data_IF_806774843065
#
_entry.id   IF_806774843065
#
_cell.length_a   1.000
_cell.length_b   1.000
_cell.length_c   1.000
_cell.angle_alpha   90.00
_cell.angle_beta   90.00
_cell.angle_gamma   90.00
#
_symmetry.space_group_name_H-M   'P 1'
#
loop_
_entity.id
_entity.type
_entity.pdbx_description
1 polymer ?
#
# COMPACT_ATOMS: atom_id res chain seq x y z
N UNK A 1 7.90 -1.00 -39.91
CA UNK A 1 6.68 -1.32 -39.67
C UNK A 1 5.78 -2.13 -38.23
N UNK A 2 5.82 -1.90 -37.41
CA UNK A 2 5.17 -2.17 -36.53
C UNK A 2 3.56 -1.59 -36.04
N UNK A 3 2.79 -2.35 -36.39
CA UNK A 3 1.33 -2.56 -35.72
C UNK A 3 1.27 -2.39 -34.40
N UNK A 4 1.03 -0.87 -33.68
CA UNK A 4 1.18 -1.09 -32.38
C UNK A 4 -0.67 -1.05 -32.25
N UNK A 5 -0.43 -2.28 -31.43
CA UNK A 5 -1.77 -2.95 -30.70
C UNK A 5 -2.89 -1.78 -30.61
N UNK A 6 -3.61 -1.73 -31.47
CA UNK A 6 -5.29 -0.60 -30.80
C UNK A 6 -5.85 -0.75 -29.53
N UNK A 7 -5.55 -0.25 -28.57
CA UNK A 7 -5.99 0.17 -27.36
C UNK A 7 -6.60 1.30 -27.85
N UNK A 8 -7.77 2.13 -27.72
CA UNK A 8 -9.24 1.23 -27.99
C UNK A 8 -10.13 2.06 -28.70
N UNK A 9 -10.51 1.89 -29.84
CA UNK A 9 -11.67 2.75 -30.82
C UNK A 9 -12.56 2.92 -30.22
N UNK A 10 -12.82 1.98 -28.67
CA UNK A 10 -14.01 2.49 -27.81
C UNK A 10 -13.27 3.60 -26.84
N UNK A 11 -12.57 4.36 -27.05
CA UNK A 11 -12.26 5.60 -26.28
C UNK A 11 -12.10 6.77 -27.17
N UNK A 12 -11.85 6.35 -28.06
CA UNK A 12 -11.93 7.50 -29.28
C UNK A 12 -13.42 7.87 -29.59
N UNK A 13 -14.20 7.03 -29.60
CA UNK A 13 -15.86 7.22 -29.54
C UNK A 13 -16.23 7.67 -28.21
N UNK A 14 -15.87 7.44 -26.93
CA UNK A 14 -16.22 8.49 -26.05
C UNK A 14 -15.84 9.66 -25.72
N UNK A 15 -14.30 9.59 -25.94
CA UNK A 15 -13.92 11.07 -25.94
C UNK A 15 -14.45 12.07 -27.23
N UNK A 16 -14.82 11.17 -28.03
CA UNK A 16 -15.35 12.54 -29.03
C UNK A 16 -16.63 12.96 -28.48
N UNK A 17 -17.73 11.63 -27.95
CA UNK A 17 -18.95 11.95 -27.53
C UNK A 17 -18.90 13.26 -25.90
N UNK A 18 -17.98 13.42 -25.69
CA UNK A 18 -17.88 14.12 -24.64
C UNK A 18 -17.58 15.29 -24.88
N UNK A 19 -16.50 15.88 -26.25
CA UNK A 19 -16.34 16.59 -27.04
C UNK A 19 -17.82 16.93 -27.95
N UNK A 20 -18.69 16.22 -28.32
CA UNK A 20 -20.21 16.82 -28.73
C UNK A 20 -21.00 16.96 -27.44
N UNK A 21 -20.20 17.22 -26.33
CA UNK A 21 -21.23 18.18 -25.30
C UNK A 21 -21.80 16.64 -24.33
N UNK A 22 -21.13 15.60 -24.37
CA UNK A 22 -21.96 14.75 -23.44
C UNK A 22 -21.30 14.33 -21.95
N UNK A 23 -21.69 15.09 -21.15
CA UNK A 23 -21.30 15.45 -20.00
C UNK A 23 -21.73 14.57 -19.08
N UNK A 24 -22.90 14.13 -18.73
CA UNK A 24 -23.28 13.40 -18.05
C UNK A 24 -23.37 11.51 -18.44
N UNK A 25 -23.61 10.51 -17.41
CA UNK A 25 -24.09 9.46 -17.69
C UNK A 25 -24.66 8.63 -19.00
N UNK A 26 -25.53 9.60 -18.81
CA UNK A 26 -27.12 8.94 -19.55
C UNK A 26 -26.91 9.69 -20.96
N UNK A 27 -25.99 10.58 -20.92
CA UNK A 27 -25.69 10.73 -22.12
C UNK A 27 -24.66 10.17 -23.24
N UNK A 28 -23.70 9.77 -22.59
CA UNK A 28 -22.54 8.80 -22.91
C UNK A 28 -22.88 7.94 -22.97
N UNK A 29 -23.94 6.87 -22.32
CA UNK A 29 -24.53 5.60 -22.69
C UNK A 29 -25.67 5.54 -23.68
N UNK A 30 -26.01 6.83 -24.03
CA UNK A 30 -26.84 6.75 -25.34
C UNK A 30 -26.10 6.92 -26.20
N UNK A 31 -25.03 8.27 -26.37
CA UNK A 31 -24.12 8.14 -27.53
C UNK A 31 -23.01 7.05 -27.70
N UNK A 32 -23.06 6.12 -26.83
CA UNK A 32 -21.81 5.03 -27.49
C UNK A 32 -22.53 3.87 -27.16
N UNK A 33 -23.52 3.79 -26.42
CA UNK A 33 -24.06 1.92 -26.50
C UNK A 33 -23.44 1.73 -25.39
N UNK A 34 -22.51 2.51 -24.71
CA UNK A 34 -21.68 1.31 -23.38
C UNK A 34 -22.42 1.48 -22.08
N UNK A 35 -22.25 0.49 -21.32
CA UNK A 35 -22.46 0.61 -20.21
C UNK A 35 -21.96 1.72 -19.07
N UNK A 36 -22.69 2.27 -17.99
CA UNK A 36 -22.24 3.15 -16.94
C UNK A 36 -20.77 2.44 -16.31
N UNK A 37 -20.53 1.21 -16.20
CA UNK A 37 -19.73 0.55 -15.63
C UNK A 37 -18.16 0.58 -16.56
N UNK A 38 -18.57 0.25 -17.51
CA UNK A 38 -17.19 0.63 -18.76
C UNK A 38 -17.05 2.34 -19.06
N UNK A 39 -17.75 2.99 -19.38
CA UNK A 39 -17.94 4.31 -19.22
C UNK A 39 -17.15 4.67 -18.02
N UNK A 40 -17.15 4.07 -16.58
CA UNK A 40 -16.43 5.05 -15.34
C UNK A 40 -14.82 4.48 -15.96
N UNK A 41 -15.11 3.29 -16.02
CA UNK A 41 -13.42 2.85 -15.94
C UNK A 41 -12.75 3.48 -17.84
N UNK A 42 -13.42 3.86 -18.33
CA UNK A 42 -12.68 4.15 -20.24
C UNK A 42 -12.59 6.30 -19.53
N UNK A 43 -13.69 6.72 -18.75
CA UNK A 43 -13.40 7.77 -18.16
C UNK A 43 -12.27 8.01 -17.12
N UNK A 44 -12.00 7.48 -16.41
CA UNK A 44 -10.72 6.99 -15.84
C UNK A 44 -9.21 7.15 -16.32
N UNK A 45 -9.72 6.10 -17.35
CA UNK A 45 -8.10 5.94 -18.43
C UNK A 45 -8.05 6.82 -18.91
N UNK A 46 -8.79 7.52 -19.93
CA UNK A 46 -8.95 9.52 -20.39
C UNK A 46 -8.22 10.26 -19.52
N UNK A 47 -9.14 10.31 -18.44
CA UNK A 47 -8.53 11.45 -17.03
C UNK A 47 -6.95 10.84 -16.44
N UNK A 48 -6.80 9.77 -16.39
CA UNK A 48 -5.47 9.61 -16.20
C UNK A 48 -4.87 9.63 -17.04
N UNK A 49 -5.13 9.98 -18.01
CA UNK A 49 -4.18 10.26 -19.78
C UNK A 49 -4.12 12.35 -19.60
N UNK A 50 -5.06 12.83 -19.25
CA UNK A 50 -5.18 14.17 -18.88
C UNK A 50 -5.76 14.48 -20.07
N UNK A 51 -6.78 13.40 -20.96
CA UNK A 51 -8.17 13.86 -22.37
C UNK A 51 -9.01 14.86 -21.81
N UNK A 52 -9.52 14.17 -20.57
CA UNK A 52 -10.88 15.08 -20.32
C UNK A 52 -10.38 15.57 -18.56
N UNK A 53 -11.14 16.66 -18.35
CA UNK A 53 -11.13 16.86 -16.90
C UNK A 53 -12.81 16.68 -16.25
N UNK A 54 -12.80 16.63 -14.74
CA UNK A 54 -14.08 16.45 -14.73
C UNK A 54 -14.83 15.40 -14.08
N UNK A 55 -16.03 15.12 -13.77
CA UNK A 55 -16.75 13.57 -13.22
C UNK A 55 -18.12 13.66 -14.17
N UNK A 56 -18.11 12.43 -14.42
CA UNK A 56 -19.69 12.16 -15.43
C UNK A 56 -20.63 12.33 -14.87
N UNK A 57 -20.83 11.80 -13.17
CA UNK A 57 -21.49 12.15 -11.97
C UNK A 57 -22.26 13.48 -11.46
N UNK A 58 -21.76 14.29 -12.23
CA UNK A 58 -21.96 15.91 -11.35
C UNK A 58 -22.17 16.79 -12.96
N UNK A 59 -21.70 16.16 -14.14
CA UNK A 59 -21.98 16.22 -15.31
C UNK A 59 -21.12 17.49 -15.99
N UNK A 60 -19.69 17.56 -15.10
CA UNK A 60 -18.49 18.77 -15.65
C UNK A 60 -17.83 17.80 -16.07
N UNK A 61 -17.92 16.90 -17.12
CA UNK A 61 -16.92 16.15 -18.06
C UNK A 61 -16.55 17.20 -19.04
N UNK A 62 -15.12 17.52 -19.00
CA UNK A 62 -14.74 18.28 -20.70
C UNK A 62 -13.51 17.76 -20.96
N UNK A 63 -13.35 18.08 -22.44
CA UNK A 63 -12.43 17.92 -23.18
C UNK A 63 -11.79 18.54 -22.74
N UNK A 64 -10.26 18.17 -22.64
CA UNK A 64 -9.05 19.10 -22.25
C UNK A 64 -8.51 19.39 -23.68
N UNK A 65 -7.30 20.65 -23.72
CA UNK A 65 -6.71 21.10 -25.07
C UNK A 65 -5.95 19.92 -25.45
N UNK A 66 -5.56 18.59 -24.92
CA UNK A 66 -4.73 17.43 -25.66
C UNK A 66 -5.98 16.66 -25.94
N UNK A 67 -7.22 16.75 -25.85
CA UNK A 67 -8.21 15.69 -26.03
C UNK A 67 -8.67 16.18 -27.06
N UNK A 68 -8.62 17.38 -27.42
CA UNK A 68 -9.14 18.13 -28.61
C UNK A 68 -8.03 17.64 -29.90
N UNK A 69 -6.52 17.88 -29.49
CA UNK A 69 -5.48 17.72 -30.59
C UNK A 69 -5.72 16.09 -30.81
N UNK A 70 -6.00 15.27 -29.63
CA UNK A 70 -6.19 13.63 -30.48
C UNK A 70 -7.29 13.53 -31.25
N UNK A 71 -8.15 13.81 -31.24
CA UNK A 71 -9.17 14.26 -32.17
C UNK A 71 -9.33 14.29 -33.29
N UNK A 72 -8.29 15.31 -33.51
CA UNK A 72 -7.68 16.15 -34.75
C UNK A 72 -6.52 14.87 -35.20
N UNK A 73 -6.48 13.62 -34.58
CA UNK A 73 -5.47 12.76 -34.96
C UNK A 73 -3.93 12.94 -34.84
N UNK A 74 -3.70 14.48 -34.24
CA UNK A 74 -2.39 14.48 -33.74
C UNK A 74 -1.89 13.77 -33.09
N UNK A 75 -1.08 13.04 -32.97
CA UNK A 75 -0.59 11.62 -32.41
C UNK A 75 0.68 12.21 -31.67
N UNK A 76 1.14 13.26 -31.67
CA UNK A 76 2.48 13.90 -30.83
C UNK A 76 1.84 14.00 -29.81
N UNK A 77 0.56 14.45 -29.26
CA UNK A 77 0.08 14.70 -28.15
C UNK A 77 -0.19 13.46 -27.23
N UNK A 78 -0.25 12.20 -28.38
CA UNK A 78 -0.37 11.10 -27.50
C UNK A 78 0.78 10.46 -27.01
N UNK A 79 1.99 10.90 -27.37
CA UNK A 79 3.23 10.32 -26.92
C UNK A 79 3.30 11.78 -25.50
N UNK A 80 2.39 12.69 -25.42
CA UNK A 80 2.28 13.71 -24.52
C UNK A 80 1.37 13.49 -22.94
N UNK A 81 0.55 12.51 -23.45
CA UNK A 81 -0.14 12.13 -22.91
C UNK A 81 -0.35 10.44 -22.06
N UNK A 82 0.60 10.19 -22.19
CA UNK A 82 1.94 9.50 -21.85
C UNK A 82 2.90 9.59 -20.85
N UNK A 83 3.02 10.74 -20.59
CA UNK A 83 3.89 11.42 -19.85
C UNK A 83 2.68 12.06 -18.57
N UNK A 84 2.53 11.39 -18.08
CA UNK A 84 2.38 11.02 -16.20
C UNK A 84 3.37 10.86 -15.61
N UNK A 85 3.45 11.59 -14.61
CA UNK A 85 4.98 11.34 -13.93
C UNK A 85 4.75 10.32 -12.95
N UNK A 86 5.80 9.18 -13.56
CA UNK A 86 4.88 7.89 -12.63
C UNK A 86 4.98 8.27 -11.14
N UNK A 87 4.77 6.61 -10.78
CA UNK A 87 5.15 7.04 -8.87
C UNK A 87 6.55 6.90 -8.40
N UNK A 88 7.25 6.34 -9.27
CA UNK A 88 8.67 6.85 -8.89
C UNK A 88 9.12 8.34 -9.30
N UNK A 89 9.02 8.72 -10.18
CA UNK A 89 9.04 10.66 -10.59
C UNK A 89 8.10 11.09 -9.76
N UNK A 90 7.18 11.04 -9.30
CA UNK A 90 6.38 12.05 -7.87
C UNK A 90 7.69 11.68 -6.89
N UNK A 91 7.85 10.57 -6.56
CA UNK A 91 8.05 9.95 -4.78
C UNK A 91 9.81 11.05 -5.13
N UNK A 92 10.63 10.61 -6.16
CA UNK A 92 11.81 11.32 -6.52
C UNK A 92 11.98 12.93 -6.33
N UNK A 93 11.29 13.14 -6.72
CA UNK A 93 10.60 14.93 -7.34
C UNK A 93 10.24 15.80 -5.87
N UNK A 94 9.28 15.14 -5.02
CA UNK A 94 9.31 15.40 -3.91
C UNK A 94 10.32 15.17 -2.68
N UNK A 95 11.28 14.03 -3.19
CA UNK A 95 12.55 13.85 -2.01
C UNK A 95 13.62 15.05 -3.01
N UNK A 96 13.84 15.72 -3.76
CA UNK A 96 14.57 16.63 -4.24
C UNK A 96 14.07 18.02 -3.60
N UNK A 97 12.78 18.28 -3.49
CA UNK A 97 12.18 19.54 -3.02
C UNK A 97 11.90 19.87 -1.20
N UNK A 98 11.88 18.46 -1.10
CA UNK A 98 11.64 18.26 0.53
C UNK A 98 12.86 17.39 1.67
N UNK A 99 13.63 16.66 1.05
CA UNK A 99 15.03 16.03 1.51
C UNK A 99 14.24 14.99 1.81
N UNK A 100 15.18 14.23 2.50
CA UNK A 100 14.85 13.01 3.12
C UNK A 100 13.49 12.56 3.81
N UNK A 101 12.41 12.14 3.45
CA UNK A 101 10.90 11.98 3.94
C UNK A 101 10.82 10.63 4.48
N UNK A 102 9.86 10.20 5.19
CA UNK A 102 9.19 9.30 5.81
C UNK A 102 8.59 8.80 4.75
N UNK A 103 8.04 7.43 4.69
CA UNK A 103 6.85 6.62 3.50
C UNK A 103 5.67 7.36 3.89
N UNK A 104 4.80 7.50 5.30
CA UNK A 104 4.42 8.39 5.30
C UNK A 104 3.92 9.74 4.89
N UNK A 105 4.62 10.85 4.61
CA UNK A 105 4.64 11.93 4.36
C UNK A 105 4.87 11.80 2.81
N UNK A 106 5.52 10.64 2.35
CA UNK A 106 5.67 10.80 1.14
C UNK A 106 4.33 9.89 0.10
N UNK A 107 2.99 9.24 1.00
CA UNK A 107 2.01 8.83 0.83
C UNK A 107 1.39 10.21 0.77
N UNK A 108 1.09 11.41 1.70
CA UNK A 108 0.25 12.12 1.91
C UNK A 108 1.16 13.12 0.47
N UNK A 109 1.92 13.65 0.35
CA UNK A 109 2.66 14.68 -0.09
C UNK A 109 2.19 14.08 -2.09
N UNK A 110 2.42 12.51 -2.05
CA UNK A 110 2.31 12.62 -3.49
C UNK A 110 0.80 12.39 -3.92
N UNK A 111 -0.07 11.90 -2.78
CA UNK A 111 -1.83 11.81 -3.06
C UNK A 111 -1.91 10.31 -3.76
N UNK A 112 -0.66 9.37 -3.52
CA UNK A 112 -0.93 7.88 -3.96
C UNK A 112 -1.05 7.36 -3.38
N UNK A 113 -1.18 6.19 -2.94
CA UNK A 113 -1.97 5.03 -2.26
C UNK A 113 -0.43 4.72 -1.69
N UNK A 114 -0.30 4.28 -0.20
CA UNK A 114 1.03 4.51 0.35
C UNK A 114 1.03 2.77 0.29
N UNK A 115 0.76 1.92 -0.38
CA UNK A 115 1.25 0.26 -1.08
C UNK A 115 1.85 0.33 -2.23
N UNK A 116 1.29 1.33 -3.43
CA UNK A 116 2.17 1.91 -4.57
C UNK A 116 3.34 2.85 -4.08
N UNK A 117 2.89 3.60 -3.68
CA UNK A 117 4.81 4.56 -3.10
C UNK A 117 5.34 3.56 -2.45
N UNK A 118 5.04 2.48 -1.16
CA UNK A 118 5.70 1.39 -0.75
C UNK A 118 6.64 0.91 -1.73
N UNK A 119 5.68 -0.01 -2.69
CA UNK A 119 6.25 -0.55 -3.97
C UNK A 119 7.37 0.32 -4.92
N UNK A 120 7.35 1.30 -5.42
CA UNK A 120 8.30 2.33 -5.61
C UNK A 120 9.25 2.75 -4.91
N UNK A 121 9.43 2.67 -3.71
CA UNK A 121 10.09 2.85 -3.04
C UNK A 121 11.54 1.66 -2.98
N UNK A 122 10.35 0.13 -2.67
CA UNK A 122 11.17 -1.26 -2.84
C UNK A 122 12.66 -1.05 -3.94
N UNK A 123 11.78 -0.74 -5.42
CA UNK A 123 12.20 -0.83 -6.65
C UNK A 123 13.31 0.56 -6.84
N UNK A 124 12.84 1.69 -6.24
CA UNK A 124 14.00 2.60 -6.40
C UNK A 124 15.16 2.36 -5.23
N UNK A 125 15.03 1.65 -4.41
CA UNK A 125 16.04 1.24 -3.59
C UNK A 125 16.64 -0.11 -3.89
N UNK A 126 16.01 -0.97 -4.93
CA UNK A 126 16.83 -2.21 -5.28
C UNK A 126 17.61 -1.66 -6.50
N UNK A 127 17.34 -0.54 -7.33
CA UNK A 127 18.32 0.19 -8.22
C UNK A 127 19.57 1.16 -7.37
N UNK A 128 19.62 1.19 -6.94
CA UNK A 128 20.40 2.03 -5.87
C UNK A 128 19.95 3.95 -5.66
N UNK A 129 18.71 3.79 -6.49
CA UNK A 129 18.47 5.50 -6.11
C UNK A 129 18.10 6.01 -4.62
N UNK A 130 17.79 5.41 -3.79
CA UNK A 130 17.73 5.78 -2.94
C UNK A 130 18.04 5.01 -1.33
N UNK A 131 19.00 5.90 -0.75
CA UNK A 131 19.25 5.44 1.01
C UNK A 131 17.83 5.27 2.11
N UNK A 132 18.33 4.30 3.16
CA UNK A 132 16.94 4.44 3.92
C UNK A 132 17.83 4.32 5.54
N UNK A 133 17.78 5.60 6.08
CA UNK A 133 18.02 5.57 7.39
C UNK A 133 17.32 6.47 8.25
N UNK A 134 17.42 5.97 9.51
CA UNK A 134 16.69 6.93 10.51
C UNK A 134 15.28 6.90 10.43
N UNK A 135 14.86 6.41 9.61
CA UNK A 135 12.88 6.04 9.33
C UNK A 135 12.78 6.99 8.12
N UNK A 136 13.90 7.33 7.50
CA UNK A 136 13.55 7.86 6.12
C UNK A 136 14.08 7.72 5.34
N UNK A 137 13.58 8.33 3.97
CA UNK A 137 14.17 7.90 2.45
C UNK A 137 14.93 9.10 2.12
N UNK A 138 15.87 8.69 1.96
CA UNK A 138 16.97 9.91 1.25
C UNK A 138 17.55 9.70 -0.48
N UNK A 139 17.42 10.66 -1.26
CA UNK A 139 17.96 10.67 -2.56
C UNK A 139 19.67 10.43 -2.52
N UNK A 140 20.26 9.55 -3.47
CA UNK A 140 21.14 9.11 -3.68
C UNK A 140 21.90 10.13 -4.75
N UNK A 141 22.89 9.88 -5.44
CA UNK A 141 23.18 10.68 -6.83
C UNK A 141 22.48 10.01 -7.91
N UNK A 142 22.34 8.67 -7.91
CA UNK A 142 21.67 8.07 -8.66
C UNK A 142 20.36 8.27 -9.11
N UNK A 143 20.05 8.36 -7.96
CA UNK A 143 18.75 8.81 -7.46
C UNK A 143 18.09 10.10 -8.22
N UNK A 144 19.09 11.14 -7.98
CA UNK A 144 18.79 13.00 -8.54
C UNK A 144 19.03 12.41 -10.23
N UNK A 145 19.81 11.79 -10.76
CA UNK A 145 19.86 11.65 -12.02
C UNK A 145 18.87 11.26 -12.71
N UNK A 146 18.07 10.01 -12.17
CA UNK A 146 16.80 9.17 -12.46
C UNK A 146 15.69 10.69 -12.59
N UNK A 147 16.10 11.04 -11.04
CA UNK A 147 14.66 12.26 -11.23
C UNK A 147 15.06 13.43 -12.76
N UNK A 148 15.94 13.90 -13.13
CA UNK A 148 16.57 14.85 -14.06
C UNK A 148 16.24 14.09 -15.04
N UNK A 149 16.18 12.96 -15.31
CA UNK A 149 15.84 11.91 -16.67
C UNK A 149 14.30 12.07 -17.18
N UNK A 150 13.51 11.65 -15.73
CA UNK A 150 12.27 11.67 -15.53
C UNK A 150 11.59 12.90 -15.90
N UNK A 151 12.17 14.02 -15.27
CA UNK A 151 12.12 15.28 -15.53
C UNK A 151 12.08 16.24 -17.00
N UNK A 152 13.22 15.87 -17.69
CA UNK A 152 13.41 15.83 -18.81
C UNK A 152 12.60 15.12 -20.05
N UNK A 153 11.93 13.61 -19.53
CA UNK A 153 11.17 13.14 -20.26
C UNK A 153 9.84 13.11 -19.95
N UNK A 154 9.26 13.53 -18.81
CA UNK A 154 7.63 14.07 -18.55
C UNK A 154 7.32 15.52 -17.91
N UNK A 155 8.37 16.57 -17.81
CA UNK A 155 8.77 17.74 -17.62
C UNK A 155 8.48 17.37 -15.73
N UNK A 156 8.57 18.74 -14.78
CA UNK A 156 7.98 19.07 -13.64
C UNK A 156 6.78 18.86 -13.30
N UNK A 157 6.30 17.82 -12.03
CA UNK A 157 4.84 17.14 -11.86
C UNK A 157 4.72 18.54 -10.63
N UNK A 158 3.34 18.68 -11.74
CA UNK A 158 2.56 20.19 -11.04
C UNK A 158 2.16 19.55 -9.49
N UNK A 159 1.86 20.38 -8.38
CA UNK A 159 1.06 20.24 -7.70
C UNK A 159 1.70 19.73 -6.20
N UNK A 160 3.24 19.62 -6.62
CA UNK A 160 3.97 18.92 -5.07
C UNK A 160 3.94 19.68 -4.17
N UNK A 161 3.96 19.44 -2.74
CA UNK A 161 3.63 20.18 -1.36
C UNK A 161 4.72 20.73 -1.83
N UNK A 162 5.13 22.20 -0.92
CA UNK A 162 6.54 22.93 -0.73
C UNK A 162 7.26 22.03 0.52
N UNK A 163 8.30 23.07 0.51
CA UNK A 163 9.24 21.90 1.42
C UNK A 163 8.99 22.32 2.86
N UNK A 164 8.63 23.15 3.35
CA UNK A 164 7.84 23.32 4.56
C UNK A 164 6.52 22.93 4.62
N UNK A 165 5.80 22.79 3.55
CA UNK A 165 4.67 21.68 3.86
C UNK A 165 4.58 19.73 4.32
N UNK A 166 6.19 19.98 3.69
CA UNK A 166 6.90 18.40 4.22
C UNK A 166 7.16 18.52 5.23
N UNK A 167 8.33 19.23 5.23
CA UNK A 167 8.38 19.54 7.21
C UNK A 167 7.65 19.62 8.13
N UNK A 168 6.47 19.96 8.07
CA UNK A 168 5.69 20.06 8.72
C UNK A 168 5.07 19.06 9.23
N UNK A 169 4.04 18.44 8.16
CA UNK A 169 3.96 16.58 8.08
C UNK A 169 4.54 15.77 8.38
N UNK A 170 6.45 15.95 8.80
CA UNK A 170 7.25 15.11 9.11
C UNK A 170 7.17 15.35 10.58
N UNK A 171 7.20 16.63 10.76
CA UNK A 171 7.00 16.96 12.47
C UNK A 171 5.86 16.34 13.37
N UNK A 172 4.39 16.57 12.78
CA UNK A 172 3.33 16.03 13.03
C UNK A 172 3.45 14.55 12.81
N UNK A 173 4.06 13.38 12.05
CA UNK A 173 4.58 12.27 11.78
C UNK A 173 4.91 11.81 13.35
N UNK A 174 6.03 12.55 13.79
CA UNK A 174 7.00 12.39 14.78
C UNK A 174 5.98 12.55 16.03
N UNK A 175 5.43 13.50 15.88
CA UNK A 175 4.49 14.08 17.49
C UNK A 175 3.09 12.72 17.72
N UNK A 176 3.37 12.15 16.64
CA UNK A 176 2.22 11.18 16.48
C UNK A 176 2.48 9.86 17.13
N UNK A 177 3.89 9.49 16.61
CA UNK A 177 4.42 8.62 17.17
C UNK A 177 4.58 8.24 18.43
N UNK A 178 5.78 9.77 19.12
CA UNK A 178 5.64 9.60 20.29
C UNK A 178 4.27 9.77 21.20
N UNK A 179 3.36 10.49 20.61
CA UNK A 179 2.52 10.53 21.46
C UNK A 179 1.49 9.02 21.50
N UNK A 180 1.61 8.06 20.11
CA UNK A 180 1.32 6.48 20.38
C UNK A 180 2.51 5.92 21.66
N UNK A 181 3.71 6.02 21.17
CA UNK A 181 4.71 5.65 22.23
C UNK A 181 4.62 5.68 23.66
N UNK A 182 3.86 7.13 24.14
CA UNK A 182 3.68 7.38 25.44
C UNK A 182 2.24 6.78 26.01
N UNK A 183 1.21 6.90 25.04
CA UNK A 183 0.30 5.84 25.42
C UNK A 183 0.20 5.10 25.35
N UNK A 184 1.14 3.99 24.57
CA UNK A 184 1.54 2.62 25.06
C UNK A 184 1.93 2.41 26.52
N UNK A 185 3.18 3.18 26.92
CA UNK A 185 3.77 3.23 28.25
C UNK A 185 3.04 3.22 29.08
N UNK A 186 2.05 3.97 29.29
CA UNK A 186 1.06 4.28 30.00
C UNK A 186 0.36 3.35 29.94
N UNK A 187 -0.35 2.43 29.05
CA UNK A 187 -0.76 1.29 29.50
C UNK A 187 -0.26 0.36 29.81
N UNK A 188 0.89 -0.23 29.21
CA UNK A 188 1.51 -0.84 30.12
C UNK A 188 1.66 -0.87 31.68
N UNK A 189 2.34 0.42 31.97
CA UNK A 189 2.02 0.97 33.76
C UNK A 189 0.65 0.74 34.03
N UNK A 190 -0.01 0.78 33.53
CA UNK A 190 -1.53 0.31 34.11
C UNK A 190 -1.72 -1.00 33.95
N UNK A 191 -1.19 -1.68 33.23
CA UNK A 191 -1.23 -2.97 33.16
C UNK A 191 -0.61 -3.65 34.46
N UNK A 192 0.79 -3.27 34.78
CA UNK A 192 1.34 -3.58 35.56
C UNK A 192 0.95 -3.31 36.98
N UNK A 193 0.21 -2.27 37.15
CA UNK A 193 -0.68 -1.74 38.68
C UNK A 193 -1.63 -2.74 38.62
N UNK A 194 -2.61 -2.68 37.73
CA UNK A 194 -3.31 -4.02 37.96
C UNK A 194 -2.82 -5.63 37.77
N UNK A 195 -1.88 -6.14 37.66
CA UNK A 195 -0.99 -7.25 37.90
C UNK A 195 -0.63 -7.21 39.52
N UNK A 196 -0.14 -6.38 39.74
CA UNK A 196 0.14 -5.98 41.21
C UNK A 196 -0.53 -5.99 42.16
N UNK A 197 -1.66 -4.90 42.44
CA UNK A 197 -3.09 -5.42 42.75
C UNK A 197 -3.49 -6.67 42.89
N UNK A 198 -3.89 -7.27 41.96
CA UNK A 198 -4.51 -9.06 41.74
C UNK A 198 -3.55 -9.86 42.81
N UNK A 199 -2.05 -9.48 42.61
CA UNK A 199 -0.76 -10.76 43.53
C UNK A 199 -1.28 -9.99 44.86
N UNK A 200 -1.72 -8.77 45.28
CA UNK A 200 -1.43 -8.05 46.83
C UNK A 200 -2.86 -8.46 47.13
N UNK A 201 -3.76 -9.07 46.37
CA UNK A 201 -5.28 -9.02 46.83
C UNK A 201 -5.84 -10.74 46.94
N UNK A 202 -4.43 -11.93 46.85
CA UNK A 202 -4.19 -12.72 46.61
C UNK A 202 -4.22 -13.30 48.07
N UNK A 203 -5.05 -14.09 48.90
CA UNK A 203 -5.29 -14.76 49.73
C UNK A 203 -3.45 -15.77 50.29
N UNK A 204 -2.79 -14.88 50.92
CA UNK A 204 -1.48 -15.61 51.49
C UNK A 204 -2.21 -17.16 52.55
N UNK A 205 -2.77 -18.40 51.12
CA UNK A 205 -2.72 -19.74 51.66
C UNK A 205 -1.29 -19.78 52.83
N UNK A 206 -1.64 -19.66 53.97
CA UNK A 206 -0.53 -20.35 55.05
C UNK A 206 -0.86 -21.60 55.10
N UNK A 207 0.62 -22.09 54.01
CA UNK A 207 0.95 -23.48 54.26
C UNK A 207 1.13 -24.07 55.54
N UNK A 208 -0.08 -24.37 56.02
CA UNK A 208 0.35 -25.14 57.33
C UNK A 208 0.77 -25.94 57.06
N UNK A 209 2.23 -27.01 57.47
CA UNK A 209 2.62 -27.75 57.32
C UNK A 209 2.29 -29.07 58.37
N UNK A 210 0.98 -29.17 58.11
CA UNK A 210 0.85 -30.60 58.69
C UNK A 210 1.79 -31.53 58.07
N UNK A 211 2.74 -31.92 59.47
CA UNK A 211 4.04 -33.00 59.56
C UNK A 211 3.14 -34.28 59.18
N UNK A 212 2.92 -35.04 58.36
CA UNK A 212 2.68 -36.28 58.27
C UNK A 212 3.64 -37.58 59.02
N UNK A 213 3.51 -38.43 59.58
CA UNK A 213 4.50 -38.84 60.19
C UNK A 213 4.59 -40.06 59.44
N UNK A 214 6.36 -40.39 58.94
CA UNK A 214 6.62 -41.19 57.80
C UNK A 214 6.59 -42.87 57.85
N UNK A 215 5.55 -43.33 58.10
CA UNK A 215 5.37 -44.98 57.51
C UNK A 215 5.89 -45.04 56.64
N UNK A 216 7.61 -45.64 56.80
CA UNK A 216 8.24 -46.55 55.88
C UNK A 216 7.86 -47.71 55.82
N UNK A 217 7.52 -47.99 54.66
CA UNK A 217 6.68 -49.51 54.35
C UNK A 217 7.79 -49.79 53.42
N UNK A 218 9.48 -50.45 53.71
CA UNK A 218 10.43 -50.83 53.36
C UNK A 218 9.78 -52.40 52.44
N UNK A 219 9.22 -52.11 50.76
CA UNK A 219 9.58 -53.01 50.10
C UNK A 219 10.40 -53.02 49.26
N UNK A 220 11.05 -54.00 48.84
CA UNK A 220 12.83 -54.55 48.70
C UNK A 220 12.80 -54.15 47.23
N UNK A 221 13.85 -54.23 46.49
CA UNK A 221 14.48 -53.53 45.70
C UNK A 221 14.40 -54.83 44.87
N UNK A 222 13.75 -54.89 43.24
CA UNK A 222 15.26 -55.69 42.56
C UNK A 222 15.91 -55.03 41.62
N UNK A 223 16.99 -55.17 41.64
CA UNK A 223 18.17 -54.44 40.07
C UNK A 223 17.73 -55.30 38.98
N UNK A 224 18.22 -54.61 37.98
CA UNK A 224 18.72 -53.79 37.22
C UNK A 224 18.87 -53.74 35.98
N UNK A 225 18.57 -52.75 34.87
CA UNK A 225 19.54 -52.37 33.63
C UNK A 225 18.66 -51.13 32.83
N UNK A 226 19.51 -50.53 31.95
CA UNK A 226 19.47 -48.82 31.68
C UNK A 226 18.91 -48.45 30.28
N UNK A 227 18.60 -47.05 29.98
CA UNK A 227 18.92 -46.93 29.07
C UNK A 227 17.58 -46.41 28.04
N UNK A 228 16.88 -45.26 28.05
CA UNK A 228 16.63 -45.08 27.00
C UNK A 228 15.61 -43.27 27.04
N UNK A 229 16.30 -42.45 26.38
CA UNK A 229 15.56 -40.92 26.22
C UNK A 229 14.35 -40.96 25.53
N UNK A 230 13.24 -40.81 25.97
CA UNK A 230 12.11 -40.96 25.33
C UNK A 230 11.19 -39.41 25.56
N UNK A 231 11.65 -38.27 24.50
CA UNK A 231 10.59 -37.44 24.88
C UNK A 231 9.19 -37.70 24.56
N UNK A 232 8.01 -36.98 25.30
CA UNK A 232 7.04 -37.10 25.23
C UNK A 232 6.44 -36.13 23.97
N UNK A 233 5.64 -36.69 22.81
CA UNK A 233 5.17 -35.68 22.31
C UNK A 233 3.52 -34.90 22.64
N UNK A 234 3.68 -33.83 22.31
CA UNK A 234 2.80 -33.02 22.40
C UNK A 234 1.78 -33.00 21.62
N UNK A 235 0.52 -33.88 22.02
CA UNK A 235 -0.37 -34.00 20.90
C UNK A 235 -1.57 -32.72 20.34
N UNK A 236 -0.85 -32.42 19.52
CA UNK A 236 -1.52 -31.55 18.75
C UNK A 236 -3.34 -31.47 18.31
N UNK A 237 -4.13 -31.09 18.57
CA UNK A 237 -5.32 -31.21 18.19
C UNK A 237 -5.49 -31.32 16.92
N UNK A 238 -6.70 -31.87 16.08
CA UNK A 238 -6.60 -31.71 14.34
C UNK A 238 -6.92 -30.17 14.11
N UNK A 239 -5.54 -30.26 13.52
CA UNK A 239 -6.00 -29.03 12.36
C UNK A 239 -7.07 -28.75 11.65
N UNK A 240 -7.69 -27.44 11.68
CA UNK A 240 -8.84 -27.16 11.26
C UNK A 240 -8.24 -27.24 9.22
N UNK A 241 -8.12 -28.15 8.81
CA UNK A 241 -7.27 -28.07 7.18
C UNK A 241 -8.07 -27.01 6.25
N UNK A 242 -7.06 -26.19 6.04
CA UNK A 242 -7.47 -25.10 5.02
C UNK A 242 -8.46 -25.47 3.95
N UNK A 243 -9.01 -24.96 3.63
CA UNK A 243 -9.86 -24.57 2.43
C UNK A 243 -9.21 -24.02 1.22
N UNK A 244 -8.40 -24.81 0.63
CA UNK A 244 -7.86 -25.07 -0.94
C UNK A 244 -8.86 -25.61 -1.44
N UNK A 245 -8.93 -24.04 -2.13
CA UNK A 245 -10.08 -24.18 -3.44
C UNK A 245 -9.03 -25.36 -4.37
N UNK A 246 -9.93 -26.04 -4.99
CA UNK A 246 -9.20 -26.84 -6.10
C UNK A 246 -8.94 -26.12 -7.51
N UNK A 247 -7.85 -25.77 -8.09
CA UNK A 247 -7.74 -25.60 -8.72
C UNK A 247 -8.71 -26.09 -10.46
N UNK A 248 -9.03 -25.15 -11.57
CA UNK A 248 -9.59 -25.59 -12.22
C UNK A 248 -8.42 -26.33 -13.36
N UNK A 249 -8.41 -28.17 -12.77
CA UNK A 249 -7.73 -28.76 -14.02
C UNK A 249 -8.45 -29.03 -15.30
N UNK A 250 -8.11 -28.69 -16.61
CA UNK A 250 -8.16 -28.65 -17.96
C UNK A 250 -8.68 -29.41 -18.59
N UNK A 251 -9.63 -29.40 -19.87
CA UNK A 251 -10.06 -30.44 -20.68
C UNK A 251 -11.94 -30.62 -21.03
N UNK A 252 -12.05 -30.44 -21.68
CA UNK A 252 -12.09 -30.86 -23.19
C UNK A 252 -13.17 -30.02 -24.01
N UNK A 253 -12.68 -29.69 -25.09
CA UNK A 253 -13.30 -29.88 -26.46
C UNK A 253 -14.98 -30.26 -26.12
N UNK A 254 -15.56 -29.56 -26.70
CA UNK A 254 -16.59 -29.63 -27.99
C UNK A 254 -17.75 -28.28 -28.21
#
# INVERSE_FOLDING_TARGET
MGLAVKDSPTMDLVLAAVADGNHAYPALERATGRTRKRLSTILSRLRGRGLIEGTASDGSVRVTGAGRRMLAGDRSAIGQLGRCPTTAHLVLSTLVVAGPCPLGVLADATGVRKSAVRAALAKLRQRGCLSYTGGAYALTGQGRALEAEYTAAYGAPAGLPSSEQVAAAWRAERDRKEARAEQLRAARAEQERRRAARKASRPKRRRAKAAKPRTIKRVTKPAATPAAASSVPVRLGPIREQRRRPLPTEGWVR
#
